data_IF_567820635352
#
_entry.id   IF_567820635352
#
_cell.length_a   1.000
_cell.length_b   1.000
_cell.length_c   1.000
_cell.angle_alpha   90.00
_cell.angle_beta   90.00
_cell.angle_gamma   90.00
#
_symmetry.space_group_name_H-M   'P 1'
#
loop_
_entity.id
_entity.type
_entity.pdbx_description
1 polymer ?
#
# COMPACT_ATOMS: atom_id res chain seq x y z
N UNK A 1 -1.54 -15.94 -9.53
CA UNK A 1 -2.10 -14.76 -9.96
C UNK A 1 -2.08 -13.83 -8.30
N UNK A 2 -1.13 -12.88 -9.24
CA UNK A 2 -0.97 -11.56 -8.57
C UNK A 2 -2.28 -10.99 -7.56
N UNK A 3 -2.24 -10.82 -6.45
CA UNK A 3 -3.54 -10.43 -5.39
C UNK A 3 -3.80 -8.76 -5.56
N UNK A 4 -4.16 -8.13 -6.37
CA UNK A 4 -4.00 -6.72 -6.16
C UNK A 4 -5.08 -6.27 -5.56
N UNK A 5 -5.22 -5.38 -4.65
CA UNK A 5 -6.86 -5.26 -3.81
C UNK A 5 -6.55 -3.57 -3.78
N UNK A 6 -8.11 -2.87 -3.83
CA UNK A 6 -8.39 -1.87 -3.47
C UNK A 6 -8.54 -0.89 -2.14
N UNK A 7 -7.71 -0.15 -1.77
CA UNK A 7 -8.21 0.81 -0.15
C UNK A 7 -9.72 1.13 0.04
N UNK A 8 -10.43 0.12 0.65
CA UNK A 8 -11.62 0.85 0.97
C UNK A 8 -11.86 2.47 1.06
N UNK A 9 -12.57 2.53 0.71
CA UNK A 9 -12.95 4.25 1.16
C UNK A 9 -13.63 4.41 2.39
N UNK A 10 -12.97 4.12 3.35
CA UNK A 10 -13.83 4.54 4.80
C UNK A 10 -14.75 5.30 4.65
N UNK A 11 -16.27 5.11 4.41
CA UNK A 11 -17.49 6.13 4.85
C UNK A 11 -18.14 5.43 5.86
N UNK A 12 -17.30 5.84 7.08
CA UNK A 12 -17.76 5.78 8.69
C UNK A 12 -16.77 5.58 9.26
N UNK A 13 -16.45 6.53 9.67
CA UNK A 13 -15.78 7.17 11.28
C UNK A 13 -14.91 6.25 12.14
N UNK A 14 -13.46 6.50 11.75
CA UNK A 14 -12.42 6.02 12.58
C UNK A 14 -11.73 7.69 12.91
N UNK A 15 -11.89 8.67 13.89
CA UNK A 15 -11.38 9.63 14.62
C UNK A 15 -10.04 9.65 14.70
N UNK A 16 -9.20 10.37 14.73
CA UNK A 16 -8.18 11.21 15.53
C UNK A 16 -7.04 10.93 15.02
N UNK A 17 -6.09 11.66 13.94
CA UNK A 17 -5.08 12.60 14.06
C UNK A 17 -4.22 13.72 13.48
N UNK A 18 -4.90 15.09 13.94
CA UNK A 18 -4.51 16.25 12.95
C UNK A 18 -2.73 16.12 12.77
N UNK A 19 -1.87 14.95 12.46
CA UNK A 19 -0.56 15.20 12.65
C UNK A 19 -0.34 14.00 11.63
N UNK A 20 -1.61 13.01 10.58
CA UNK A 20 -1.03 12.08 9.79
C UNK A 20 -0.59 12.82 8.23
N UNK A 21 -0.13 13.90 8.22
CA UNK A 21 0.33 14.36 7.13
C UNK A 21 1.33 13.95 6.30
N UNK A 22 1.93 12.92 6.82
CA UNK A 22 2.75 12.43 6.12
C UNK A 22 3.17 11.29 6.79
N UNK A 23 2.45 10.26 6.98
CA UNK A 23 2.39 8.78 7.57
C UNK A 23 1.59 8.22 6.26
N UNK A 24 2.74 7.43 5.43
CA UNK A 24 2.50 6.19 4.29
C UNK A 24 1.31 5.53 5.21
N UNK A 25 0.00 5.24 3.78
CA UNK A 25 -0.97 4.29 4.28
C UNK A 25 -0.77 3.37 4.85
N UNK A 26 0.03 2.92 5.94
CA UNK A 26 0.26 1.67 6.62
C UNK A 26 -0.56 1.04 7.34
N UNK A 27 -2.18 1.61 7.35
CA UNK A 27 -3.31 0.89 8.11
C UNK A 27 -4.23 0.83 6.88
N UNK A 28 -4.29 1.27 5.90
CA UNK A 28 -5.75 1.24 5.07
C UNK A 28 -5.66 -0.15 4.24
N UNK A 29 -5.44 -0.52 3.94
CA UNK A 29 -5.03 -2.15 3.30
C UNK A 29 -6.24 -3.02 4.31
N UNK A 30 -6.85 -3.54 3.31
CA UNK A 30 -7.43 -4.69 4.19
C UNK A 30 -6.75 -5.97 4.34
N UNK A 31 -6.98 -6.81 5.27
CA UNK A 31 -5.64 -7.66 5.72
C UNK A 31 -6.07 -8.63 4.97
N UNK A 32 -4.93 -8.96 4.32
CA UNK A 32 -4.73 -10.71 3.00
C UNK A 32 -5.47 -11.57 3.72
N UNK A 33 -6.49 -12.59 3.01
CA UNK A 33 -7.21 -13.51 3.58
C UNK A 33 -6.52 -14.73 4.40
N UNK A 34 -5.25 -14.72 3.82
CA UNK A 34 -4.31 -15.53 4.07
C UNK A 34 -3.12 -14.75 5.38
N UNK A 35 -3.80 -13.50 5.85
CA UNK A 35 -2.65 -12.57 6.97
C UNK A 35 -1.67 -11.99 6.61
N UNK A 36 -1.19 -12.17 5.75
CA UNK A 36 -0.27 -11.51 4.68
C UNK A 36 -0.55 -9.99 4.56
N UNK A 37 0.80 -9.55 5.08
CA UNK A 37 0.93 -7.99 5.29
C UNK A 37 0.70 -7.26 3.92
N UNK A 38 0.02 -6.36 3.52
CA UNK A 38 -0.52 -5.43 2.74
C UNK A 38 0.16 -4.28 2.68
N UNK A 39 0.71 -3.35 1.51
CA UNK A 39 1.36 -2.18 1.51
C UNK A 39 0.43 -1.62 0.55
N UNK A 40 0.31 -0.08 1.20
CA UNK A 40 -0.84 0.90 0.14
C UNK A 40 0.33 1.80 -0.46
N UNK A 41 0.40 2.01 -1.86
CA UNK A 41 0.84 2.05 -2.94
C UNK A 41 0.70 3.88 -2.60
N UNK A 42 1.59 4.89 -2.28
CA UNK A 42 1.70 6.33 -2.28
C UNK A 42 1.05 7.19 -3.05
N UNK A 43 0.89 6.75 -4.32
CA UNK A 43 0.67 7.22 -5.28
C UNK A 43 -0.82 6.26 -5.92
N UNK A 44 -1.86 7.19 -5.61
CA UNK A 44 -2.89 6.80 -6.18
C UNK A 44 -3.16 6.35 -7.71
N UNK A 45 -3.99 5.44 -8.19
CA UNK A 45 -4.32 5.75 -9.74
C UNK A 45 -4.89 6.89 -10.16
N UNK A 46 -5.39 6.73 -11.34
CA UNK A 46 -5.49 8.03 -12.48
C UNK A 46 -7.40 7.82 -11.93
N UNK A 47 -7.94 6.81 -11.58
CA UNK A 47 -8.90 7.79 -10.90
C UNK A 47 -8.94 7.83 -9.26
N UNK A 48 -7.59 8.02 -8.89
CA UNK A 48 -7.36 8.82 -7.31
C UNK A 48 -7.74 7.92 -6.33
N UNK A 49 -7.65 6.45 -6.48
CA UNK A 49 -7.40 5.43 -5.74
C UNK A 49 -6.52 4.61 -5.08
N UNK A 50 -6.24 4.47 -3.71
CA UNK A 50 -4.99 3.40 -3.69
C UNK A 50 -4.89 2.71 -4.07
N UNK A 51 -4.06 1.44 -4.18
CA UNK A 51 -3.62 0.40 -4.35
C UNK A 51 -2.63 -0.38 -3.14
N UNK A 52 -3.50 -1.82 -3.16
CA UNK A 52 -2.72 -2.67 -2.33
C UNK A 52 -2.15 -3.53 -2.68
N UNK A 53 -1.05 -3.93 -2.77
CA UNK A 53 -0.24 -4.88 -3.22
C UNK A 53 0.40 -6.04 -1.81
N UNK A 54 0.66 -6.87 -1.81
CA UNK A 54 0.96 -7.89 -0.87
C UNK A 54 2.63 -7.64 -0.52
N UNK A 55 3.73 -8.57 0.28
CA UNK A 55 4.69 -8.69 -0.03
C UNK A 55 5.70 -9.02 -0.89
N UNK A 56 4.97 -10.31 -1.64
CA UNK A 56 5.30 -10.99 -2.54
C UNK A 56 5.19 -10.69 -3.86
N UNK A 57 4.64 -9.51 -4.35
CA UNK A 57 4.68 -8.50 -4.92
C UNK A 57 5.47 -7.30 -5.13
N UNK A 58 6.32 -7.17 -3.76
CA UNK A 58 7.08 -5.77 -3.71
C UNK A 58 7.80 -6.26 -3.80
N UNK A 59 8.74 -5.27 -4.75
CA UNK A 59 10.17 -5.54 -5.18
C UNK A 59 9.92 -7.15 -6.19
N UNK A 60 9.46 -7.64 -6.74
CA UNK A 60 9.27 -8.48 -7.55
C UNK A 60 10.13 -8.87 -9.03
N UNK A 61 10.16 -7.41 -9.55
CA UNK A 61 10.34 -6.92 -10.83
C UNK A 61 9.81 -6.29 -11.74
N UNK A 62 8.25 -6.35 -11.22
CA UNK A 62 7.11 -6.19 -11.88
C UNK A 62 6.11 -4.74 -10.91
N UNK A 63 6.21 -3.55 -11.95
CA UNK A 63 5.20 -2.55 -11.48
C UNK A 63 3.92 -2.91 -11.45
N UNK A 64 3.41 -3.09 -10.21
CA UNK A 64 2.06 -3.37 -9.88
C UNK A 64 1.24 -1.80 -8.90
N UNK A 65 2.73 -0.76 -8.64
CA UNK A 65 1.86 0.19 -8.07
C UNK A 65 1.84 1.18 -9.07
N UNK A 66 0.65 2.21 -9.13
CA UNK A 66 0.62 2.94 -10.36
C UNK A 66 1.72 4.20 -10.79
N UNK A 67 2.57 4.46 -9.93
CA UNK A 67 3.95 4.94 -9.83
C UNK A 67 5.31 4.42 -9.97
N UNK A 68 5.06 2.73 -9.87
CA UNK A 68 5.91 2.39 -9.87
C UNK A 68 6.66 2.20 -8.42
N UNK A 69 6.89 3.04 -7.55
CA UNK A 69 7.11 2.96 -6.02
C UNK A 69 7.34 1.41 -5.75
N UNK A 70 6.60 0.62 -6.03
CA UNK A 70 6.76 -0.88 -5.79
C UNK A 70 8.21 -1.51 -5.84
N UNK A 71 8.88 -0.62 -6.81
CA UNK A 71 10.01 -0.95 -7.47
C UNK A 71 10.94 0.02 -7.54
N UNK A 72 10.63 1.16 -6.88
CA UNK A 72 11.56 1.80 -6.63
C UNK A 72 12.53 1.56 -5.72
N UNK A 73 13.55 1.28 -5.90
CA UNK A 73 14.75 1.02 -5.47
C UNK A 73 15.04 1.33 -3.63
N UNK A 74 14.41 2.87 -3.17
CA UNK A 74 14.37 3.68 -2.40
C UNK A 74 13.03 3.29 -1.77
N UNK A 75 12.11 3.33 -2.42
CA UNK A 75 10.49 3.09 -1.85
C UNK A 75 10.55 1.80 -1.32
N UNK A 76 11.01 0.70 -2.26
CA UNK A 76 10.68 -0.51 -2.08
C UNK A 76 11.36 -1.13 -0.73
N UNK A 77 12.51 -0.71 -0.78
CA UNK A 77 13.43 -1.25 0.05
C UNK A 77 13.21 -0.28 1.42
N UNK A 78 12.72 0.65 1.46
CA UNK A 78 12.00 1.08 3.20
C UNK A 78 10.72 0.71 3.05
N UNK A 79 9.92 0.29 2.14
CA UNK A 79 8.92 -0.73 2.95
C UNK A 79 9.36 -2.09 3.27
N UNK A 80 10.83 -2.87 2.62
CA UNK A 80 10.89 -4.12 3.30
C UNK A 80 11.90 -4.28 4.39
N UNK A 81 11.74 -2.85 4.71
CA UNK A 81 12.83 -2.72 6.13
C UNK A 81 12.27 -2.02 7.02
N UNK A 82 10.81 -1.96 6.93
CA UNK A 82 9.98 -1.37 7.35
C UNK A 82 8.98 -1.93 8.34
N UNK A 83 8.52 -2.91 7.26
CA UNK A 83 7.85 -4.07 7.25
C UNK A 83 8.31 -5.10 8.70
N UNK A 84 7.26 -5.62 9.21
CA UNK A 84 7.92 -6.09 10.42
C UNK A 84 7.62 -7.41 10.67
#
# INVERSE_FOLDING_TARGET
MSEIALCPVDNENSITDETRSYVMADDQCPPAEDGMERFACPTPDIVGRYRCIDDHVLCDGFIDCPGGEDEDGQACMFYKTLGH
#
